data_IF_695364427467
#
_entry.id   IF_695364427467
#
_cell.length_a   1.000
_cell.length_b   1.000
_cell.length_c   1.000
_cell.angle_alpha   90.00
_cell.angle_beta   90.00
_cell.angle_gamma   90.00
#
_symmetry.space_group_name_H-M   'P 1'
#
loop_
_entity.id
_entity.type
_entity.pdbx_description
1 polymer ?
#
# COMPACT_ATOMS: atom_id res chain seq x y z
N UNK A 1 13.70 -8.61 -24.27
CA UNK A 1 13.15 -7.37 -24.86
C UNK A 1 11.92 -6.83 -24.87
N UNK A 2 11.32 -7.02 -23.61
CA UNK A 2 10.16 -6.45 -23.67
C UNK A 2 9.24 -5.25 -24.08
N UNK A 3 8.49 -5.33 -24.84
CA UNK A 3 7.58 -3.64 -25.41
C UNK A 3 6.63 -3.32 -24.38
N UNK A 4 7.51 -2.58 -23.63
CA UNK A 4 6.94 -1.71 -22.67
C UNK A 4 6.11 -0.82 -23.30
N UNK A 5 4.38 -0.88 -23.19
CA UNK A 5 3.48 -0.23 -23.79
C UNK A 5 3.66 1.37 -22.93
N UNK A 6 2.93 2.07 -23.78
CA UNK A 6 3.29 4.21 -23.64
C UNK A 6 2.65 4.54 -22.23
N UNK A 7 1.70 3.22 -21.78
CA UNK A 7 0.72 3.18 -20.81
C UNK A 7 1.10 2.65 -19.33
N UNK A 8 2.35 1.90 -19.25
CA UNK A 8 2.34 1.41 -17.86
C UNK A 8 3.69 2.18 -17.16
N UNK A 9 3.15 2.13 -15.59
CA UNK A 9 3.81 2.82 -14.99
C UNK A 9 5.32 1.89 -14.61
N UNK A 10 6.24 2.99 -14.13
CA UNK A 10 7.27 1.66 -13.72
C UNK A 10 7.78 1.90 -12.72
N UNK A 11 8.51 0.68 -12.28
CA UNK A 11 8.64 0.27 -10.63
C UNK A 11 8.40 1.63 -9.56
N UNK A 12 9.21 2.55 -10.10
CA UNK A 12 9.65 3.94 -9.17
C UNK A 12 8.50 4.79 -9.31
N UNK A 13 7.83 4.93 -10.34
CA UNK A 13 6.47 5.43 -10.29
C UNK A 13 5.49 5.06 -9.21
N UNK A 14 5.08 3.66 -9.28
CA UNK A 14 4.35 3.32 -8.26
C UNK A 14 4.45 2.95 -7.28
N UNK A 15 6.20 3.02 -6.63
CA UNK A 15 6.72 3.53 -5.54
C UNK A 15 6.54 4.82 -4.74
N UNK A 16 6.48 5.48 -5.40
CA UNK A 16 6.11 6.69 -5.22
C UNK A 16 4.65 7.16 -4.75
N UNK A 17 4.11 6.97 -5.92
CA UNK A 17 2.65 6.69 -6.13
C UNK A 17 2.06 6.08 -4.25
N UNK A 18 2.52 4.90 -4.04
CA UNK A 18 2.34 4.33 -2.62
C UNK A 18 2.44 5.39 -1.27
N UNK A 19 4.07 5.58 -1.61
CA UNK A 19 4.30 6.92 -0.65
C UNK A 19 3.79 7.79 -0.24
N UNK A 20 2.93 8.49 -1.61
CA UNK A 20 2.08 9.78 -1.66
C UNK A 20 1.09 9.16 -0.75
N UNK A 21 0.95 8.39 -1.24
CA UNK A 21 -1.01 7.60 -0.61
C UNK A 21 -0.75 7.22 1.14
N UNK A 22 0.07 6.80 1.53
CA UNK A 22 0.90 6.25 2.72
C UNK A 22 0.35 7.62 3.73
N UNK A 23 0.15 8.67 3.49
CA UNK A 23 -0.03 10.14 4.26
C UNK A 23 -1.79 10.16 3.90
N UNK A 24 -2.17 9.49 3.12
CA UNK A 24 -3.48 9.70 3.33
C UNK A 24 -4.89 8.73 3.60
N UNK A 25 -4.05 7.36 3.62
CA UNK A 25 -4.76 6.13 3.81
C UNK A 25 -6.27 6.13 4.73
N UNK A 26 -6.97 5.78 4.21
CA UNK A 26 -7.99 5.69 4.78
C UNK A 26 -8.64 7.18 5.09
N UNK A 27 -8.48 8.15 4.85
CA UNK A 27 -8.19 9.66 5.38
C UNK A 27 -8.40 11.00 3.96
N UNK A 28 -8.08 10.23 2.77
CA UNK A 28 -8.39 11.41 2.00
C UNK A 28 -8.58 10.33 0.64
N UNK A 29 -9.29 10.96 -0.22
CA UNK A 29 -9.53 10.55 -1.55
C UNK A 29 -8.44 10.69 -3.09
N UNK A 30 -8.90 9.84 -3.86
CA UNK A 30 -7.98 10.41 -5.07
C UNK A 30 -7.52 11.83 -5.51
N UNK A 31 -8.79 12.99 -5.57
CA UNK A 31 -8.21 14.58 -5.52
C UNK A 31 -7.20 14.55 -4.65
N UNK A 32 -6.91 14.28 -3.57
CA UNK A 32 -6.03 15.12 -2.70
C UNK A 32 -4.21 14.33 -3.17
N UNK A 33 -4.40 12.82 -3.06
CA UNK A 33 -3.81 12.38 -3.45
C UNK A 33 -2.84 12.55 -5.06
N UNK A 34 -3.40 12.87 -5.86
CA UNK A 34 -2.93 13.76 -6.83
C UNK A 34 -2.36 15.38 -6.59
N UNK A 35 -2.63 15.62 -5.35
CA UNK A 35 -2.87 16.86 -5.04
C UNK A 35 -1.27 17.01 -4.53
N UNK A 36 -0.75 15.96 -3.79
CA UNK A 36 0.53 15.52 -3.37
C UNK A 36 1.29 15.48 -4.16
N UNK A 37 1.16 14.57 -4.86
CA UNK A 37 1.66 14.59 -5.92
C UNK A 37 2.54 15.51 -7.07
N UNK A 38 1.60 16.40 -7.11
CA UNK A 38 1.78 17.73 -7.92
C UNK A 38 2.46 19.01 -7.66
N UNK A 39 2.67 18.68 -5.84
CA UNK A 39 3.62 19.51 -4.80
C UNK A 39 2.16 20.52 -4.94
N UNK A 40 1.19 20.55 -4.51
CA UNK A 40 0.12 21.52 -4.80
C UNK A 40 0.04 22.21 -3.47
N UNK A 41 -0.11 23.94 -3.53
CA UNK A 41 0.40 24.55 -2.30
C UNK A 41 -1.25 24.93 -1.49
N UNK A 42 -2.26 24.17 -1.78
CA UNK A 42 -3.32 23.98 -1.31
C UNK A 42 -3.53 24.19 0.07
N UNK A 43 -4.04 25.06 0.62
CA UNK A 43 -4.30 25.37 2.08
C UNK A 43 -4.67 24.28 2.55
N UNK A 44 -5.51 23.79 2.58
CA UNK A 44 -5.66 21.88 3.59
C UNK A 44 -4.88 21.13 3.89
N UNK A 45 -4.13 21.35 2.27
CA UNK A 45 -3.00 20.08 2.04
C UNK A 45 -1.50 20.44 3.07
N UNK A 46 -1.19 21.62 3.48
CA UNK A 46 -0.10 22.57 3.96
C UNK A 46 -0.39 22.56 5.25
N UNK A 47 -2.08 22.35 5.84
CA UNK A 47 -2.58 22.94 7.54
C UNK A 47 -2.38 21.17 7.81
N UNK A 48 -3.01 20.03 6.92
CA UNK A 48 -2.64 18.45 7.12
C UNK A 48 -0.72 18.32 7.23
N UNK A 49 0.28 18.90 6.82
CA UNK A 49 1.69 18.74 6.93
C UNK A 49 1.82 17.58 6.20
N UNK A 50 0.87 17.44 4.92
CA UNK A 50 0.90 16.72 4.01
C UNK A 50 2.18 16.56 2.98
N UNK A 51 2.65 18.12 3.00
CA UNK A 51 3.92 18.44 2.25
C UNK A 51 5.15 18.21 2.43
N UNK A 52 5.31 17.35 3.94
CA UNK A 52 6.35 16.87 4.23
C UNK A 52 6.30 15.64 3.85
N UNK A 53 5.70 14.93 3.07
CA UNK A 53 5.90 13.41 2.32
C UNK A 53 6.94 13.65 1.38
N UNK A 54 7.69 12.60 1.49
CA UNK A 54 9.25 12.49 0.29
C UNK A 54 8.50 12.50 -1.27
N UNK A 55 7.23 12.03 -1.08
CA UNK A 55 6.62 12.02 -2.98
C UNK A 55 6.13 12.99 -3.31
N UNK A 56 5.57 14.37 -1.85
CA UNK A 56 5.27 15.46 -2.53
C UNK A 56 5.93 16.52 -3.69
N UNK A 57 5.14 16.38 -4.31
CA UNK A 57 6.20 17.33 -5.98
C UNK A 57 6.96 16.55 -6.98
N UNK A 58 6.46 15.18 -6.78
CA UNK A 58 7.34 14.40 -7.26
C UNK A 58 6.96 14.15 -9.23
N UNK A 59 5.70 14.66 -9.38
CA UNK A 59 5.00 15.06 -10.73
C UNK A 59 4.81 16.16 -10.76
N UNK A 60 5.73 17.29 -10.23
CA UNK A 60 5.73 18.55 -10.03
C UNK A 60 5.60 19.67 -11.97
N UNK A 61 6.24 18.45 -13.00
CA UNK A 61 6.62 18.74 -14.24
C UNK A 61 4.98 18.57 -14.99
N UNK A 62 4.56 17.76 -14.49
CA UNK A 62 3.48 17.30 -15.15
C UNK A 62 1.78 17.39 -14.57
N UNK A 63 0.96 17.37 -15.79
CA UNK A 63 -0.68 18.06 -15.74
C UNK A 63 -0.84 17.34 -14.16
N UNK A 64 -2.03 17.97 -13.77
CA UNK A 64 -3.19 17.31 -12.66
C UNK A 64 -3.72 15.93 -13.21
N UNK A 65 -4.15 16.59 -14.40
CA UNK A 65 -5.02 15.13 -15.53
C UNK A 65 -3.86 14.02 -15.86
N UNK A 66 -2.52 14.23 -16.12
CA UNK A 66 -1.72 12.84 -16.18
C UNK A 66 -1.54 12.16 -14.38
N UNK A 67 -1.16 12.94 -13.79
CA UNK A 67 -0.97 12.19 -12.22
C UNK A 67 -2.67 11.99 -12.03
N UNK A 68 -3.68 12.17 -12.63
CA UNK A 68 -5.26 11.50 -12.11
C UNK A 68 -5.05 10.14 -13.13
N UNK A 69 -4.71 9.86 -14.66
CA UNK A 69 -4.53 8.82 -15.33
C UNK A 69 -3.75 7.66 -14.44
N UNK A 70 -2.46 8.63 -13.72
CA UNK A 70 -1.32 7.39 -13.41
C UNK A 70 -1.99 6.66 -11.78
N UNK A 71 -2.89 7.69 -10.93
CA UNK A 71 -3.41 7.25 -10.19
C UNK A 71 -4.52 5.92 -10.35
N UNK A 72 -5.24 6.45 -11.41
CA UNK A 72 -6.27 5.65 -12.04
C UNK A 72 -5.44 4.66 -12.36
N UNK A 73 -4.39 4.21 -12.94
CA UNK A 73 -3.76 3.07 -13.12
C UNK A 73 -3.38 2.48 -11.90
N UNK A 74 -3.19 2.93 -10.76
CA UNK A 74 -2.43 2.02 -9.71
C UNK A 74 -3.86 1.54 -9.20
N UNK A 75 -5.52 2.41 -8.96
CA UNK A 75 -6.60 1.92 -8.52
C UNK A 75 -6.65 0.72 -9.57
N UNK A 76 -6.99 0.97 -11.10
CA UNK A 76 -7.25 -0.40 -12.09
C UNK A 76 -6.53 -1.69 -11.84
N UNK A 77 -4.91 -1.59 -11.36
CA UNK A 77 -4.39 -2.62 -11.29
C UNK A 77 -3.79 -3.21 -9.73
N UNK A 78 -4.58 -2.77 -8.85
CA UNK A 78 -4.89 -2.81 -7.43
C UNK A 78 -3.91 -3.01 -6.68
N UNK A 79 -2.78 -1.76 -6.84
CA UNK A 79 -2.33 -1.22 -5.67
C UNK A 79 -3.03 -0.30 -5.21
N UNK A 80 -4.12 0.03 -5.33
CA UNK A 80 -4.95 1.03 -4.38
C UNK A 80 -6.71 0.73 -4.66
N UNK A 81 -7.40 1.04 -3.88
CA UNK A 81 -8.58 0.94 -4.05
C UNK A 81 -9.40 1.59 -3.11
N UNK A 82 -10.63 2.52 -3.85
CA UNK A 82 -11.24 3.17 -3.39
C UNK A 82 -12.81 2.58 -2.23
N UNK A 83 -12.36 2.65 -1.15
CA UNK A 83 -13.68 2.98 0.15
C UNK A 83 -14.35 3.60 0.89
N UNK A 84 -15.34 3.69 0.79
CA UNK A 84 -16.03 4.12 1.35
C UNK A 84 -16.87 4.51 2.94
N UNK A 85 -16.13 5.86 3.31
CA UNK A 85 -16.28 5.86 4.72
C UNK A 85 -17.96 7.05 4.80
N UNK A 86 -18.82 6.59 4.88
CA UNK A 86 -19.90 7.12 4.54
C UNK A 86 -20.32 7.69 3.07
N UNK A 87 -20.73 9.13 2.74
CA UNK A 87 -20.33 9.53 1.50
C UNK A 87 -18.84 9.83 0.91
N UNK A 88 -17.84 9.30 1.33
CA UNK A 88 -16.59 10.21 1.40
C UNK A 88 -15.96 8.72 1.00
N UNK A 89 -15.28 8.97 -0.71
CA UNK A 89 -14.38 8.02 -1.17
C UNK A 89 -13.27 8.65 -0.76
N UNK A 90 -12.24 6.82 -0.05
CA UNK A 90 -10.85 7.47 0.76
C UNK A 90 -10.28 6.55 -0.13
N UNK A 91 -8.90 6.83 -0.13
CA UNK A 91 -8.03 5.51 -1.24
C UNK A 91 -7.45 5.07 0.00
N UNK A 92 -7.25 3.33 0.10
CA UNK A 92 -6.60 2.66 1.10
C UNK A 92 -5.71 1.93 0.21
N UNK A 93 -4.78 0.89 0.70
CA UNK A 93 -4.36 0.23 0.18
C UNK A 93 -4.71 -1.74 0.33
N UNK A 94 -4.43 -1.70 -1.37
CA UNK A 94 -4.73 -3.48 -1.35
C UNK A 94 -3.79 -4.44 -0.42
N UNK A 95 -3.72 -5.36 -0.51
CA UNK A 95 -2.59 -6.14 0.00
C UNK A 95 -1.57 -6.16 -1.02
N UNK A 96 -1.68 -6.04 -2.13
CA UNK A 96 -0.71 -6.01 -3.34
C UNK A 96 0.01 -4.18 -2.81
N UNK A 97 -1.03 -3.60 -2.94
CA UNK A 97 -0.18 -2.07 -2.19
C UNK A 97 0.46 -2.14 -0.96
N UNK A 98 -0.02 -2.51 0.43
CA UNK A 98 0.43 -3.00 1.30
C UNK A 98 1.75 -3.86 1.40
N UNK A 99 1.71 -4.67 0.97
CA UNK A 99 3.56 -5.63 0.43
C UNK A 99 4.26 -4.72 0.05
N UNK A 100 4.32 -3.46 -0.75
CA UNK A 100 5.48 -3.13 -1.14
C UNK A 100 5.69 -1.58 -0.64
N UNK A 101 4.64 -0.97 -0.13
CA UNK A 101 4.40 -0.29 0.68
C UNK A 101 5.64 -0.41 2.11
N UNK A 102 5.32 -1.53 2.99
CA UNK A 102 5.73 -2.05 3.90
C UNK A 102 7.33 -2.45 3.18
N UNK A 103 7.32 -2.82 2.32
CA UNK A 103 9.10 -3.27 1.96
C UNK A 103 9.28 -1.65 2.32
N UNK A 104 9.02 -0.91 1.51
CA UNK A 104 10.05 0.79 0.88
C UNK A 104 9.49 1.25 2.71
N UNK A 105 8.71 0.97 3.09
CA UNK A 105 8.68 1.69 4.58
C UNK A 105 10.18 1.02 5.46
N UNK A 106 9.92 -0.28 5.88
CA UNK A 106 11.44 -0.98 6.88
C UNK A 106 12.99 -0.47 5.79
N UNK A 107 12.50 -0.93 4.33
CA UNK A 107 13.99 -0.35 4.12
C UNK A 107 14.45 1.24 4.40
N UNK A 108 13.46 1.98 4.48
CA UNK A 108 13.62 3.37 4.40
C UNK A 108 14.20 3.59 6.28
N UNK A 109 13.68 2.53 7.30
CA UNK A 109 13.94 2.61 8.73
C UNK A 109 15.83 2.37 8.56
N UNK A 110 16.00 0.76 7.91
CA UNK A 110 17.02 0.67 7.88
C UNK A 110 18.01 1.22 7.28
N UNK A 111 18.01 2.20 6.51
CA UNK A 111 18.83 2.97 5.92
C UNK A 111 18.84 4.23 6.78
N UNK A 112 18.25 4.69 7.61
CA UNK A 112 18.07 5.52 8.88
C UNK A 112 19.47 4.79 9.96
N UNK A 113 18.58 3.06 9.68
CA UNK A 113 19.58 2.49 11.55
C UNK A 113 20.99 2.41 10.87
N UNK A 114 21.09 2.20 9.47
CA UNK A 114 22.58 2.62 9.04
C UNK A 114 23.37 3.69 8.84
N UNK A 115 22.76 4.78 9.18
CA UNK A 115 23.80 5.96 9.18
C UNK A 115 23.84 6.04 10.79
N UNK A 116 22.72 5.94 11.60
CA UNK A 116 23.18 5.86 12.53
C UNK A 116 24.32 4.99 13.22
N UNK A 117 24.24 3.75 13.05
CA UNK A 117 25.61 2.71 13.09
C UNK A 117 27.08 3.19 12.70
N UNK A 118 27.03 3.39 11.34
CA UNK A 118 28.15 4.22 10.40
C UNK A 118 28.78 5.46 11.35
N UNK A 119 27.75 6.34 11.64
CA UNK A 119 28.28 8.06 12.47
C UNK A 119 28.25 7.54 14.40
N UNK A 120 28.51 6.23 14.88
CA UNK A 120 28.24 5.79 15.99
C UNK A 120 27.11 6.85 16.74
N UNK A 121 26.00 6.84 16.38
CA UNK A 121 24.83 7.86 16.49
C UNK A 121 24.14 6.15 17.40
N UNK A 122 24.34 5.61 18.47
CA UNK A 122 23.58 4.56 19.02
C UNK A 122 23.07 5.08 20.49
N UNK A 123 22.23 6.46 20.31
CA UNK A 123 21.28 6.80 21.59
C UNK A 123 20.27 7.42 21.10
N UNK A 124 19.40 6.85 20.99
CA UNK A 124 18.02 7.25 20.27
C UNK A 124 16.59 7.24 20.47
N UNK A 125 15.92 7.73 20.65
CA UNK A 125 14.44 7.74 21.05
C UNK A 125 14.24 6.94 19.90
N UNK A 126 13.77 5.74 20.10
CA UNK A 126 13.08 4.61 19.90
C UNK A 126 11.34 4.39 19.82
N UNK A 127 10.58 5.63 20.29
CA UNK A 127 8.98 5.66 20.72
C UNK A 127 8.57 5.59 19.41
N UNK A 128 9.28 6.47 18.29
CA UNK A 128 8.88 6.29 17.40
C UNK A 128 8.13 5.39 16.66
N UNK A 129 8.58 4.09 16.95
CA UNK A 129 8.18 2.79 15.90
C UNK A 129 7.16 2.19 16.68
N UNK A 130 7.26 2.39 17.75
CA UNK A 130 6.00 2.38 18.76
C UNK A 130 4.39 2.69 17.85
N UNK A 131 3.12 1.57 18.03
CA UNK A 131 2.02 2.08 17.07
C UNK A 131 2.31 1.70 15.67
N UNK A 132 3.41 2.04 14.75
CA UNK A 132 3.41 1.58 13.46
C UNK A 132 3.26 0.14 13.26
N UNK A 133 2.45 -0.09 11.95
CA UNK A 133 1.99 -1.17 11.76
C UNK A 133 3.10 -2.62 11.95
N UNK A 134 2.49 -3.15 12.49
CA UNK A 134 3.18 -4.64 12.69
C UNK A 134 3.73 -5.50 11.84
N UNK A 135 3.05 -5.73 10.84
CA UNK A 135 3.99 -6.21 9.94
C UNK A 135 4.72 -5.64 9.14
N UNK A 136 5.05 -4.07 9.17
CA UNK A 136 5.99 -3.57 8.68
C UNK A 136 7.54 -4.12 9.86
N UNK A 137 7.11 -3.62 10.89
CA UNK A 137 7.66 -3.55 12.00
C UNK A 137 8.38 -4.49 12.20
N UNK A 138 7.67 -5.95 12.17
CA UNK A 138 8.66 -7.22 11.65
C UNK A 138 9.36 -7.56 10.70
N UNK A 139 8.99 -7.04 9.34
CA UNK A 139 9.82 -7.20 8.27
C UNK A 139 10.83 -6.36 8.45
N UNK A 140 11.09 -5.01 8.99
CA UNK A 140 12.04 -4.31 9.47
C UNK A 140 13.43 -5.37 10.22
N UNK A 141 12.52 -5.82 11.09
CA UNK A 141 13.17 -6.69 12.10
C UNK A 141 14.07 -7.97 11.53
N UNK A 142 13.50 -8.63 10.31
CA UNK A 142 14.18 -9.44 9.31
C UNK A 142 15.10 -8.47 8.74
N UNK A 143 14.48 -7.92 7.72
CA UNK A 143 15.93 -7.24 7.32
C UNK A 143 17.22 -7.12 8.05
N UNK A 144 16.97 -6.25 9.40
CA UNK A 144 18.32 -6.36 9.96
C UNK A 144 18.92 -7.48 10.27
N UNK A 145 18.01 -8.65 10.76
CA UNK A 145 18.61 -9.80 10.93
C UNK A 145 19.19 -10.25 9.87
N UNK A 146 18.56 -10.27 8.56
CA UNK A 146 19.96 -10.58 7.24
C UNK A 146 20.59 -9.66 7.48
N UNK A 147 21.09 -8.78 8.01
CA UNK A 147 22.49 -8.09 7.28
C UNK A 147 23.81 -8.63 8.35
N UNK A 148 23.22 -9.34 8.98
CA UNK A 148 24.10 -9.85 10.14
C UNK A 148 24.98 -9.01 11.05
N UNK A 149 24.51 -7.62 10.70
CA UNK A 149 25.70 -6.78 11.35
C UNK A 149 25.09 -6.69 12.94
N UNK A 150 25.72 -6.80 14.12
CA UNK A 150 25.71 -6.68 15.25
C UNK A 150 26.11 -5.77 15.96
N UNK A 151 26.19 -4.75 14.98
CA UNK A 151 26.41 -2.81 15.64
C UNK A 151 25.19 -2.42 15.55
N UNK A 152 23.74 -2.82 15.24
CA UNK A 152 22.13 -2.53 15.36
C UNK A 152 21.77 -3.12 16.91
N UNK A 153 22.50 -4.03 17.27
CA UNK A 153 21.80 -4.20 18.73
C UNK A 153 21.83 -3.24 20.15
N UNK A 154 22.48 -2.38 20.25
CA UNK A 154 22.33 -1.40 21.24
C UNK A 154 21.39 -0.91 20.55
N UNK A 155 20.38 -0.46 19.48
CA UNK A 155 19.37 0.08 19.24
C UNK A 155 18.23 -0.68 19.62
N UNK A 156 18.41 -2.17 19.00
CA UNK A 156 17.13 -3.02 19.56
C UNK A 156 17.12 -2.97 20.80
N UNK A 157 17.99 -3.32 21.49
CA UNK A 157 18.03 -3.28 23.17
C UNK A 157 17.10 -1.72 23.65
N UNK A 158 17.70 -0.81 23.13
CA UNK A 158 16.77 0.48 23.39
C UNK A 158 15.50 0.40 22.98
N UNK A 159 15.12 -0.16 21.90
CA UNK A 159 13.85 -0.60 21.07
C UNK A 159 12.97 -1.45 22.20
N UNK A 160 13.59 -2.53 22.28
CA UNK A 160 13.00 -3.20 23.44
C UNK A 160 12.59 -3.22 24.66
N UNK A 161 12.89 -2.08 25.09
CA UNK A 161 12.47 -0.91 26.61
C UNK A 161 10.92 -0.44 26.15
N UNK A 162 10.79 0.13 25.26
CA UNK A 162 9.26 0.76 24.82
C UNK A 162 8.08 0.24 24.19
N UNK A 163 8.40 -0.97 23.23
CA UNK A 163 7.68 -0.91 22.81
C UNK A 163 6.66 -2.82 23.54
N UNK A 164 5.54 -3.16 22.76
CA UNK A 164 4.84 -4.19 23.15
C UNK A 164 5.22 -5.55 22.91
N UNK A 165 5.17 -6.36 24.14
CA UNK A 165 5.48 -7.62 24.11
C UNK A 165 5.81 -8.45 23.09
N UNK A 166 4.95 -8.23 22.06
CA UNK A 166 5.11 -9.18 21.08
C UNK A 166 6.63 -8.44 20.10
N UNK A 167 6.54 -7.72 20.19
CA UNK A 167 7.44 -6.64 19.17
C UNK A 167 9.01 -7.23 20.54
N UNK A 168 9.03 -6.84 21.42
CA UNK A 168 9.66 -7.42 22.81
C UNK A 168 10.77 -8.61 21.87
N UNK A 169 9.78 -9.84 22.12
CA UNK A 169 9.75 -11.27 21.42
C UNK A 169 10.69 -10.86 20.39
N UNK A 170 10.15 -10.56 19.66
CA UNK A 170 10.78 -10.28 17.91
C UNK A 170 12.41 -9.87 18.00
N UNK A 171 12.63 -8.84 18.43
CA UNK A 171 13.53 -8.32 18.94
C UNK A 171 14.97 -9.06 19.18
N UNK A 172 14.39 -9.86 20.78
CA UNK A 172 15.04 -10.62 21.00
C UNK A 172 15.75 -11.91 20.42
N UNK A 173 14.93 -12.58 19.51
CA UNK A 173 15.16 -13.44 18.29
C UNK A 173 16.04 -12.76 17.23
N UNK A 174 15.44 -11.44 16.81
CA UNK A 174 16.60 -11.28 15.54
C UNK A 174 17.82 -10.78 16.69
N UNK A 175 18.34 -10.10 18.38
CA UNK A 175 19.21 -9.61 18.52
C UNK A 175 20.18 -11.38 18.98
N UNK A 176 19.35 -12.69 19.14
CA UNK A 176 19.92 -13.62 19.51
C UNK A 176 20.88 -14.36 18.15
N UNK A 177 20.12 -13.67 16.89
CA UNK A 177 20.31 -14.35 15.56
C UNK A 177 21.58 -13.72 15.06
N UNK A 178 21.69 -12.50 15.46
CA UNK A 178 22.49 -11.51 15.06
C UNK A 178 24.17 -12.31 15.69
N UNK A 179 23.74 -12.39 17.00
CA UNK A 179 24.99 -12.93 17.94
C UNK A 179 25.49 -14.16 17.74
N UNK A 180 24.54 -15.29 17.14
CA UNK A 180 24.77 -16.47 16.75
C UNK A 180 25.78 -16.63 15.55
N UNK A 181 25.45 -15.52 14.72
CA UNK A 181 26.48 -15.44 13.49
C UNK A 181 26.31 -16.23 12.57
N UNK A 182 25.34 -17.01 12.77
CA UNK A 182 25.03 -17.77 11.40
C UNK A 182 24.51 -17.17 10.15
N UNK A 183 24.19 -15.72 9.97
CA UNK A 183 24.11 -15.47 8.84
C UNK A 183 22.73 -15.78 8.53
N UNK A 184 22.31 -15.07 7.07
CA UNK A 184 21.09 -15.43 6.16
C UNK A 184 19.98 -15.06 6.78
N UNK A 185 18.99 -14.90 6.24
CA UNK A 185 16.93 -14.65 6.32
C UNK A 185 16.68 -15.72 8.02
N UNK A 186 16.17 -14.75 8.93
CA UNK A 186 15.16 -15.17 9.82
C UNK A 186 13.76 -15.14 9.88
N UNK A 187 12.88 -15.73 9.87
CA UNK A 187 11.75 -15.88 9.70
C UNK A 187 11.06 -15.72 11.05
N UNK A 188 10.41 -14.32 11.12
CA UNK A 188 10.05 -14.00 12.41
C UNK A 188 8.13 -14.53 12.31
N UNK A 189 7.57 -15.21 13.57
CA UNK A 189 5.94 -15.75 13.10
C UNK A 189 5.33 -14.34 12.83
N UNK A 190 4.12 -14.19 12.10
CA UNK A 190 3.59 -12.68 11.35
C UNK A 190 4.15 -12.00 10.63
N UNK A 191 5.56 -12.71 10.55
CA UNK A 191 5.92 -11.52 9.44
C UNK A 191 5.89 -11.18 8.26
N UNK A 192 4.99 -10.51 7.11
CA UNK A 192 5.05 -10.65 6.05
C UNK A 192 5.78 -11.30 5.35
N UNK A 193 5.38 -12.08 4.01
CA UNK A 193 6.27 -12.21 2.92
C UNK A 193 6.51 -11.58 2.29
N UNK A 194 7.68 -11.05 1.55
CA UNK A 194 8.61 -10.18 1.09
C UNK A 194 8.85 -10.47 -0.36
N UNK A 195 7.14 -10.81 -0.84
CA UNK A 195 7.21 -10.80 -2.46
C UNK A 195 7.21 -9.74 -3.43
N UNK A 196 7.88 -8.79 -3.07
CA UNK A 196 7.29 -7.75 -4.16
C UNK A 196 8.19 -7.68 -5.39
N UNK A 197 8.31 -8.88 -5.67
CA UNK A 197 8.78 -8.81 -7.44
C UNK A 197 8.08 -9.49 -7.99
N UNK A 198 7.51 -10.17 -7.34
CA UNK A 198 5.82 -10.60 -7.78
C UNK A 198 4.80 -9.52 -8.03
N UNK A 199 4.29 -8.54 -6.76
CA UNK A 199 3.47 -8.30 -6.70
C UNK A 199 3.91 -6.47 -7.92
N UNK A 200 4.99 -6.50 -8.45
CA UNK A 200 5.45 -5.57 -9.46
C UNK A 200 4.86 -5.97 -10.94
N UNK A 201 4.95 -7.27 -10.64
CA UNK A 201 4.59 -7.85 -12.25
C UNK A 201 2.97 -7.67 -12.70
N UNK A 202 2.71 -6.59 -13.60
CA UNK A 202 1.57 -6.24 -14.24
C UNK A 202 0.88 -7.24 -15.24
N UNK A 203 0.61 -8.59 -15.31
CA UNK A 203 0.12 -9.46 -16.17
C UNK A 203 -1.53 -8.77 -16.66
N UNK A 204 -1.49 -8.56 -18.22
CA UNK A 204 -2.50 -8.75 -19.20
C UNK A 204 -4.03 -8.64 -18.36
N UNK A 205 -4.94 -7.91 -18.55
CA UNK A 205 -6.33 -8.18 -17.22
C UNK A 205 -7.09 -8.99 -18.47
N UNK A 206 -7.80 -9.91 -18.05
CA UNK A 206 -9.01 -10.79 -18.91
C UNK A 206 -10.28 -10.44 -18.78
N UNK A 207 -11.55 -10.39 -19.32
CA UNK A 207 -12.61 -11.08 -19.22
C UNK A 207 -12.79 -12.03 -17.92
N UNK A 208 -13.64 -11.42 -16.35
CA UNK A 208 -13.63 -13.06 -15.89
C UNK A 208 -15.25 -13.53 -15.89
N UNK A 209 -15.23 -14.46 -15.68
CA UNK A 209 -16.72 -15.44 -15.58
C UNK A 209 -17.14 -15.41 -14.03
N UNK A 210 -18.34 -14.49 -14.08
CA UNK A 210 -19.01 -14.54 -12.83
C UNK A 210 -20.44 -16.04 -12.78
N UNK A 211 -20.40 -15.91 -11.96
CA UNK A 211 -22.05 -16.61 -11.55
C UNK A 211 -23.12 -15.80 -11.24
N UNK A 212 -23.88 -15.73 -12.06
CA UNK A 212 -25.06 -15.00 -11.23
C UNK A 212 -25.92 -15.71 -10.06
N UNK A 213 -26.06 -14.97 -8.93
CA UNK A 213 -26.69 -15.19 -7.97
C UNK A 213 -28.42 -15.31 -7.65
N UNK A 214 -28.73 -15.20 -8.71
CA UNK A 214 -30.44 -15.18 -8.92
C UNK A 214 -30.83 -16.31 -9.98
N UNK A 215 -30.06 -16.14 -11.33
CA UNK A 215 -30.89 -17.02 -12.08
C UNK A 215 -29.52 -18.32 -12.49
N UNK A 216 -28.62 -18.69 -11.52
CA UNK A 216 -27.18 -19.38 -11.82
C UNK A 216 -26.50 -19.31 -13.04
N UNK A 217 -26.72 -18.64 -13.97
CA UNK A 217 -25.98 -18.73 -15.43
C UNK A 217 -24.80 -17.96 -14.54
N UNK A 218 -23.75 -18.23 -15.32
CA UNK A 218 -23.05 -17.63 -16.04
C UNK A 218 -22.30 -16.56 -16.95
N UNK A 219 -21.68 -15.57 -16.61
CA UNK A 219 -21.94 -14.14 -17.70
C UNK A 219 -20.02 -13.61 -17.58
N UNK A 220 -19.95 -12.97 -18.85
CA UNK A 220 -18.75 -12.44 -18.79
C UNK A 220 -19.15 -10.61 -17.77
N UNK A 221 -17.60 -10.84 -17.13
CA UNK A 221 -17.34 -9.51 -16.54
C UNK A 221 -16.11 -9.23 -17.34
N UNK A 222 -16.38 -7.96 -18.32
CA UNK A 222 -15.29 -7.72 -19.07
C UNK A 222 -14.70 -6.53 -17.82
N UNK A 223 -13.13 -6.14 -18.70
CA UNK A 223 -11.93 -5.41 -18.11
C UNK A 223 -13.05 -4.34 -18.04
N UNK A 224 -13.61 -3.73 -19.26
CA UNK A 224 -14.09 -2.27 -19.05
C UNK A 224 -15.19 -1.89 -17.64
N UNK A 225 -15.84 -3.16 -17.65
CA UNK A 225 -17.03 -2.84 -16.08
C UNK A 225 -16.35 -3.28 -14.50
N UNK A 226 -15.27 -4.15 -15.01
CA UNK A 226 -13.92 -4.35 -14.15
C UNK A 226 -13.35 -2.64 -13.71
N UNK A 227 -13.10 -1.86 -14.62
CA UNK A 227 -12.38 -0.70 -13.98
C UNK A 227 -13.76 0.24 -13.43
N UNK A 228 -14.25 0.19 -14.49
CA UNK A 228 -15.61 0.80 -13.56
C UNK A 228 -15.76 0.68 -12.25
N UNK A 229 -16.14 -0.87 -11.80
CA UNK A 229 -16.42 -1.26 -10.48
C UNK A 229 -15.29 -0.68 -9.12
N UNK A 230 -14.17 -0.80 -10.17
CA UNK A 230 -13.15 -0.18 -9.35
C UNK A 230 -12.87 1.06 -8.64
N UNK A 231 -12.70 2.07 -10.19
CA UNK A 231 -13.08 3.70 -9.77
C UNK A 231 -14.23 3.77 -9.22
N UNK A 232 -15.57 3.20 -9.25
CA UNK A 232 -16.22 3.07 -8.38
C UNK A 232 -16.35 2.59 -6.58
N UNK A 233 -15.75 2.10 -6.65
CA UNK A 233 -15.23 1.33 -5.49
C UNK A 233 -15.61 0.25 -5.00
N UNK A 234 -16.83 -0.04 -6.07
CA UNK A 234 -17.88 -1.18 -5.43
C UNK A 234 -17.17 -2.88 -5.65
N UNK A 235 -18.11 -3.58 -5.03
CA UNK A 235 -17.46 -5.09 -5.32
C UNK A 235 -18.17 -5.76 -6.44
N UNK A 236 -17.61 -7.01 -7.29
CA UNK A 236 -17.89 -7.53 -8.26
C UNK A 236 -19.58 -7.41 -8.39
N UNK A 237 -19.95 -7.58 -9.46
CA UNK A 237 -21.46 -7.83 -9.73
C UNK A 237 -22.04 -8.79 -9.28
N UNK A 238 -23.36 -9.20 -8.33
CA UNK A 238 -23.98 -10.43 -7.61
C UNK A 238 -24.60 -10.88 -8.94
N UNK A 239 -24.95 -10.46 -9.97
CA UNK A 239 -26.14 -10.56 -11.21
C UNK A 239 -25.58 -10.37 -12.36
N UNK A 240 -25.75 -10.97 -12.71
CA UNK A 240 -25.58 -10.88 -14.35
C UNK A 240 -26.72 -9.43 -15.36
N UNK A 241 -26.50 -8.54 -15.70
CA UNK A 241 -27.24 -7.47 -16.28
C UNK A 241 -28.25 -7.80 -16.19
N UNK A 242 -29.08 -8.94 -17.03
CA UNK A 242 -30.76 -8.88 -17.26
C UNK A 242 -31.36 -9.32 -15.94
N UNK A 243 -30.93 -9.67 -14.79
CA UNK A 243 -31.47 -9.75 -13.20
C UNK A 243 -31.13 -8.60 -12.83
N UNK A 244 -30.17 -7.60 -13.12
CA UNK A 244 -30.01 -6.51 -12.72
C UNK A 244 -31.13 -5.54 -12.93
N UNK A 245 -31.20 -5.69 -14.30
CA UNK A 245 -32.22 -4.83 -14.94
C UNK A 245 -33.47 -4.78 -14.65
N UNK A 246 -34.34 -6.15 -14.41
CA UNK A 246 -35.41 -7.03 -14.23
C UNK A 246 -36.16 -6.48 -12.87
N UNK A 247 -34.97 -6.63 -11.59
CA UNK A 247 -34.93 -5.96 -10.47
C UNK A 247 -34.85 -4.41 -10.47
N UNK A 248 -34.16 -3.78 -11.47
CA UNK A 248 -34.43 -2.42 -11.12
C UNK A 248 -35.58 -2.04 -11.72
N UNK A 249 -36.27 -2.81 -12.78
CA UNK A 249 -37.67 -2.23 -13.20
C UNK A 249 -38.68 -2.95 -12.24
N UNK A 250 -38.67 -3.80 -11.29
CA UNK A 250 -39.60 -3.99 -10.27
C UNK A 250 -39.42 -2.99 -9.58
N UNK A 251 -38.14 -2.84 -8.97
CA UNK A 251 -38.40 -1.92 -8.02
C UNK A 251 -39.27 -0.26 -8.19
N UNK A 252 -38.74 0.29 -9.42
CA UNK A 252 -39.22 1.53 -10.31
C UNK A 252 -40.98 1.73 -9.98
N UNK A 253 -41.24 0.57 -10.23
CA UNK A 253 -42.69 0.12 -10.36
C UNK A 253 -43.40 0.36 -8.85
N UNK A 254 -42.63 0.03 -7.63
CA UNK A 254 -43.46 -0.01 -6.22
C UNK A 254 -43.05 1.87 -5.57
N UNK A 255 -42.39 2.16 -6.20
CA UNK A 255 -42.06 4.16 -6.02
C UNK A 255 -43.53 4.73 -6.59
N UNK A 256 -44.33 4.24 -7.07
CA UNK A 256 -45.73 5.35 -7.07
C UNK A 256 -46.85 4.89 -5.89
N UNK A 257 -46.81 4.20 -5.28
CA UNK A 257 -47.67 4.04 -4.40
C UNK A 257 -47.52 4.61 -2.75
#
# INVERSE_FOLDING_TARGET
MSSTSATDLEEEEIRHILHAADSLVGRGGRTMLVKILKGSRDKKLLELGLNDNVAYGYYHVITMERITEKVDWMIRHQFLEIEHQGDMPVIVFTERGWIIQRDQAAGLLLRQWDQWVQGNELRQDLSYLKDRNRGMILLFLQKLAETGNTAYIPLLEQWAEVDYQKVKRAIRQVIDHLLSGKGGPLSLEDAPVDDVAEQLVVYPRTAERLKCWECGKRFDWPVEEQDFFRMKGWDPPKRCEPCREQRRRTKEGWGFF
#
